data_IF_745591603197
#
_entry.id   IF_745591603197
#
_cell.length_a   1.000
_cell.length_b   1.000
_cell.length_c   1.000
_cell.angle_alpha   90.00
_cell.angle_beta   90.00
_cell.angle_gamma   90.00
#
_symmetry.space_group_name_H-M   'P 1'
#
loop_
_entity.id
_entity.type
_entity.pdbx_description
1 polymer ?
#
# COMPACT_ATOMS: atom_id res chain seq x y z
N UNK A 1 -8.39 23.91 -8.07
CA UNK A 1 -7.24 22.95 -7.52
C UNK A 1 -6.64 22.54 -9.36
N UNK A 2 -5.39 22.71 -9.06
CA UNK A 2 -4.05 21.78 -9.94
C UNK A 2 -3.66 20.75 -9.29
N UNK A 3 -3.60 19.86 -10.03
CA UNK A 3 -3.26 18.36 -9.35
C UNK A 3 -2.09 18.14 -10.29
N UNK A 4 -0.97 17.79 -9.53
CA UNK A 4 0.14 17.44 -10.48
C UNK A 4 1.08 16.22 -9.72
N UNK A 5 0.98 15.12 -10.98
CA UNK A 5 1.76 13.87 -10.61
C UNK A 5 3.18 13.79 -11.10
N UNK A 6 3.79 13.39 -9.72
CA UNK A 6 5.12 13.48 -9.52
C UNK A 6 5.47 12.19 -8.79
N UNK A 7 6.20 11.35 -9.48
CA UNK A 7 7.25 9.84 -8.83
C UNK A 7 5.39 9.41 -8.18
N UNK A 8 4.34 9.03 -8.90
CA UNK A 8 3.68 7.88 -8.54
C UNK A 8 2.82 8.40 -7.42
N UNK A 9 2.68 9.85 -7.13
CA UNK A 9 2.37 10.62 -6.10
C UNK A 9 1.39 11.74 -6.97
N UNK A 10 -0.07 11.44 -6.51
CA UNK A 10 -0.67 12.78 -7.26
C UNK A 10 -0.98 13.65 -6.17
N UNK A 11 -0.22 14.98 -6.11
CA UNK A 11 0.11 15.70 -5.62
C UNK A 11 -1.42 17.03 -5.62
N UNK A 12 -1.90 17.31 -5.21
CA UNK A 12 -2.43 18.35 -4.83
C UNK A 12 -2.54 19.71 -4.01
N UNK A 13 -2.60 21.06 -4.64
CA UNK A 13 -2.65 22.40 -3.07
C UNK A 13 -4.17 22.05 -3.04
N UNK A 14 -4.80 21.99 -1.93
CA UNK A 14 -6.00 22.04 -1.45
C UNK A 14 -6.32 23.59 -0.81
N UNK A 15 -6.70 24.60 -1.54
CA UNK A 15 -6.89 26.30 -0.56
C UNK A 15 -8.00 25.95 0.45
N UNK A 16 -7.57 26.00 1.64
CA UNK A 16 -8.58 26.14 3.14
C UNK A 16 -8.86 27.25 3.26
N UNK A 17 -10.13 27.93 2.90
CA UNK A 17 -10.73 29.60 3.38
C UNK A 17 -10.93 29.18 5.27
N UNK A 18 -10.44 30.07 5.80
CA UNK A 18 -9.84 30.10 7.39
C UNK A 18 -11.40 31.21 7.84
N UNK A 19 -12.44 30.88 8.59
CA UNK A 19 -12.94 32.20 8.81
C UNK A 19 -12.55 32.53 10.39
N UNK A 20 -11.52 33.50 10.21
CA UNK A 20 -11.39 34.55 10.95
C UNK A 20 -12.11 35.47 11.34
N UNK A 21 -12.56 35.66 12.84
CA UNK A 21 -13.98 36.57 13.08
C UNK A 21 -12.74 36.98 14.35
N UNK A 22 -12.29 38.37 13.86
CA UNK A 22 -12.14 39.62 15.29
C UNK A 22 -13.21 40.18 15.90
N UNK A 23 -12.60 40.29 16.81
CA UNK A 23 -13.83 40.96 18.24
C UNK A 23 -13.81 42.75 18.08
N UNK A 24 -12.65 42.90 17.14
CA UNK A 24 -12.80 44.70 17.15
C UNK A 24 -13.14 44.92 16.25
N UNK A 25 -13.93 44.40 14.87
CA UNK A 25 -14.74 44.87 14.01
C UNK A 25 -15.69 43.31 14.21
N UNK A 26 -17.04 43.82 14.03
CA UNK A 26 -18.17 42.65 14.53
C UNK A 26 -18.17 41.81 12.51
N UNK A 27 -17.30 42.42 11.88
CA UNK A 27 -17.03 41.96 10.61
C UNK A 27 -16.67 40.48 10.23
N UNK A 28 -16.61 39.18 10.29
CA UNK A 28 -16.06 38.01 10.03
C UNK A 28 -15.60 38.09 8.06
N UNK A 29 -14.15 37.89 8.01
CA UNK A 29 -13.83 38.17 7.27
C UNK A 29 -13.02 36.71 6.79
N UNK A 30 -13.28 36.11 5.39
CA UNK A 30 -13.02 34.63 5.15
C UNK A 30 -11.46 34.95 4.54
N UNK A 31 -10.35 34.50 4.87
CA UNK A 31 -9.40 34.55 4.41
C UNK A 31 -9.06 33.08 3.74
N UNK A 32 -9.10 33.03 2.53
CA UNK A 32 -8.91 31.90 1.49
C UNK A 32 -6.77 31.67 2.05
N UNK A 33 -6.84 30.74 3.36
CA UNK A 33 -5.32 30.50 3.35
C UNK A 33 -4.78 29.53 2.27
N UNK A 34 -4.08 29.70 1.01
CA UNK A 34 -3.12 28.87 0.56
C UNK A 34 -2.83 27.95 1.12
N UNK A 35 -2.82 27.13 2.35
CA UNK A 35 -2.21 26.66 2.95
C UNK A 35 -2.09 24.98 2.25
N UNK A 36 -0.53 24.26 2.46
CA UNK A 36 0.43 23.89 1.28
C UNK A 36 -0.23 22.24 2.13
N UNK A 37 -1.69 22.21 2.40
CA UNK A 37 -1.91 20.75 2.23
C UNK A 37 -1.72 19.71 1.02
N UNK A 38 -0.70 19.00 1.05
CA UNK A 38 -0.17 18.19 -0.28
C UNK A 38 -1.37 17.03 0.25
N UNK A 39 -1.97 16.29 -0.11
CA UNK A 39 -2.63 15.18 -0.20
C UNK A 39 -2.57 14.47 -1.16
N UNK A 40 -1.22 13.53 -0.96
CA UNK A 40 -0.51 12.46 -1.75
C UNK A 40 -0.82 11.13 -2.10
N UNK A 41 -2.16 11.49 -3.10
CA UNK A 41 -3.06 10.64 -3.40
C UNK A 41 -2.26 9.39 -4.05
N UNK A 42 -2.08 8.16 -3.25
CA UNK A 42 -1.62 7.13 -4.58
C UNK A 42 -2.67 6.88 -4.98
N UNK A 43 -3.52 6.90 -6.54
CA UNK A 43 -4.33 6.16 -7.15
C UNK A 43 -4.18 4.60 -7.15
N UNK A 44 -5.25 4.04 -6.04
CA UNK A 44 -4.83 2.72 -6.13
C UNK A 44 -5.07 1.92 -7.31
N UNK A 45 -5.82 2.81 -8.46
CA UNK A 45 -5.84 1.61 -9.86
C UNK A 45 -4.31 1.95 -10.66
N UNK A 46 -3.27 2.86 -10.11
CA UNK A 46 -1.86 2.63 -10.83
C UNK A 46 -1.35 1.69 -10.16
N UNK A 47 -1.23 1.25 -8.41
CA UNK A 47 -0.55 0.70 -7.86
C UNK A 47 -0.78 -0.60 -8.29
N UNK A 48 -2.43 -1.13 -8.54
CA UNK A 48 -2.70 -2.29 -8.71
C UNK A 48 -2.30 -2.83 -10.34
N UNK A 49 -2.06 -1.82 -11.04
CA UNK A 49 -1.95 -1.61 -12.26
C UNK A 49 -0.18 -2.20 -13.06
N UNK A 50 0.41 -1.64 -11.75
CA UNK A 50 1.59 -2.36 -11.51
C UNK A 50 1.87 -3.08 -11.11
N UNK A 51 1.49 -3.80 -10.23
CA UNK A 51 1.27 -4.96 -9.62
C UNK A 51 1.11 -5.95 -10.41
N UNK A 52 -0.19 -6.12 -11.29
CA UNK A 52 -0.95 -6.78 -12.34
C UNK A 52 0.05 -6.80 -13.42
N UNK A 53 0.66 -5.61 -14.14
CA UNK A 53 2.10 -5.99 -15.13
C UNK A 53 3.12 -6.56 -14.68
N UNK A 54 3.38 -7.04 -13.37
CA UNK A 54 4.31 -6.85 -12.86
C UNK A 54 4.23 -8.92 -12.56
N UNK A 55 2.53 -9.73 -13.22
CA UNK A 55 1.98 -10.31 -12.59
C UNK A 55 1.74 -10.65 -11.21
N UNK A 56 1.56 -9.95 -10.18
CA UNK A 56 0.96 -10.76 -9.01
C UNK A 56 -0.32 -10.64 -8.80
N UNK A 57 -1.41 -10.01 -9.46
CA UNK A 57 -2.13 -9.96 -9.76
C UNK A 57 -3.18 -9.32 -10.88
N UNK A 58 -4.64 -9.81 -10.82
CA UNK A 58 -4.90 -9.76 -12.46
C UNK A 58 -5.21 -8.41 -12.47
N UNK A 59 -5.97 -7.17 -13.32
CA UNK A 59 -6.21 -5.99 -13.50
C UNK A 59 -7.02 -5.79 -12.61
N UNK A 60 -8.12 -6.28 -12.11
CA UNK A 60 -9.60 -6.05 -10.83
C UNK A 60 -8.41 -6.23 -10.11
N UNK A 61 -6.96 -6.70 -9.45
CA UNK A 61 -6.35 -6.98 -8.33
C UNK A 61 -6.66 -8.28 -7.60
N UNK A 62 -7.09 -9.13 -8.02
CA UNK A 62 -7.12 -10.66 -7.74
C UNK A 62 -5.78 -11.37 -7.64
N UNK A 63 -5.64 -11.68 -6.57
CA UNK A 63 -4.17 -12.36 -6.73
C UNK A 63 -4.05 -13.43 -7.89
N UNK A 64 -2.40 -13.34 -8.18
CA UNK A 64 -2.00 -14.74 -9.13
C UNK A 64 -0.79 -15.11 -8.38
N UNK A 65 -1.10 -16.64 -8.44
CA UNK A 65 0.37 -17.41 -7.82
C UNK A 65 2.15 -17.31 -8.97
N UNK A 66 3.03 -17.02 -8.88
CA UNK A 66 3.98 -17.56 -9.20
C UNK A 66 4.78 -18.57 -9.45
N UNK A 67 4.52 -19.08 -10.49
CA UNK A 67 4.51 -20.61 -10.95
C UNK A 67 6.15 -20.71 -11.21
N UNK A 68 6.35 -19.37 -11.90
CA UNK A 68 7.94 -19.26 -12.21
C UNK A 68 8.85 -19.05 -10.85
N UNK A 69 8.39 -18.98 -9.75
CA UNK A 69 8.82 -19.23 -8.71
C UNK A 69 9.36 -20.43 -7.99
N UNK A 70 8.75 -21.59 -8.66
CA UNK A 70 7.83 -22.74 -7.44
C UNK A 70 9.51 -23.71 -7.68
N UNK A 71 10.34 -23.32 -8.05
CA UNK A 71 11.77 -23.86 -8.60
C UNK A 71 12.98 -23.16 -6.82
N UNK A 72 12.73 -22.23 -6.64
CA UNK A 72 13.49 -21.52 -5.97
C UNK A 72 13.16 -22.23 -4.17
N UNK A 73 14.06 -21.89 -3.24
CA UNK A 73 13.61 -22.32 -1.84
C UNK A 73 12.30 -21.74 -1.51
N UNK A 74 11.87 -22.29 -0.32
CA UNK A 74 10.86 -21.26 0.39
C UNK A 74 11.15 -20.57 0.99
N UNK A 75 12.28 -20.02 1.72
CA UNK A 75 12.72 -19.03 1.96
C UNK A 75 13.15 -18.02 1.29
N UNK A 76 14.06 -18.20 -0.17
CA UNK A 76 13.89 -17.23 -1.35
C UNK A 76 13.13 -16.74 -1.88
N UNK A 77 11.57 -17.65 -1.84
CA UNK A 77 10.51 -16.98 -2.27
C UNK A 77 10.09 -16.14 -1.13
N UNK A 78 9.72 -16.43 -0.05
CA UNK A 78 9.30 -15.86 0.96
C UNK A 78 10.35 -14.32 1.39
N UNK A 79 11.36 -14.43 1.03
CA UNK A 79 12.24 -13.25 1.12
C UNK A 79 12.03 -11.93 -0.23
N UNK A 80 11.94 -12.69 -1.83
CA UNK A 80 11.96 -11.92 -2.66
C UNK A 80 10.02 -11.35 -2.57
N UNK A 81 9.20 -12.18 -1.92
CA UNK A 81 8.02 -11.50 -1.77
C UNK A 81 7.86 -10.66 -0.76
N UNK A 82 9.44 -10.38 0.50
CA UNK A 82 9.12 -9.63 1.41
C UNK A 82 9.76 -8.33 1.37
N UNK A 83 11.12 -8.50 0.23
CA UNK A 83 11.63 -7.18 -0.36
C UNK A 83 10.75 -6.20 -1.21
N UNK A 84 9.88 -7.24 -1.97
CA UNK A 84 8.58 -6.53 -2.84
C UNK A 84 7.75 -5.83 -1.65
N UNK A 85 7.22 -5.84 -0.74
CA UNK A 85 6.56 -5.66 0.43
C UNK A 85 7.50 -4.42 0.81
N UNK A 86 8.24 -4.71 1.74
CA UNK A 86 8.87 -3.69 2.35
C UNK A 86 9.55 -2.87 1.18
N UNK A 87 9.63 -2.32 0.22
CA UNK A 87 9.87 -1.77 -0.96
C UNK A 87 9.19 -0.64 -1.15
N UNK A 88 7.89 -1.94 -1.25
CA UNK A 88 6.41 -0.65 -1.53
C UNK A 88 5.89 0.11 -0.30
N UNK A 89 5.82 -0.36 0.67
CA UNK A 89 5.43 0.37 1.99
C UNK A 89 6.05 1.63 2.23
N UNK A 90 7.73 1.25 2.45
CA UNK A 90 8.68 1.98 2.41
C UNK A 90 8.60 2.49 1.78
N UNK A 91 8.25 3.43 0.19
CA UNK A 91 7.97 3.87 -0.57
C UNK A 91 6.98 4.92 -0.51
N UNK A 92 6.03 4.04 -0.16
CA UNK A 92 4.22 4.88 0.29
C UNK A 92 3.92 5.18 1.26
N UNK A 93 5.05 5.14 2.56
CA UNK A 93 4.81 5.10 4.04
C UNK A 93 3.87 6.65 4.15
N UNK A 94 5.14 7.47 3.66
CA UNK A 94 4.12 8.85 3.40
C UNK A 94 2.87 9.23 2.82
N UNK A 95 2.03 8.12 2.46
CA UNK A 95 0.89 8.40 1.89
C UNK A 95 -0.51 8.22 2.86
N UNK A 96 -1.43 9.36 2.23
CA UNK A 96 -2.40 9.39 3.84
C UNK A 96 -3.75 8.31 2.95
N UNK A 97 -3.25 7.81 2.27
CA UNK A 97 -4.53 6.50 1.81
C UNK A 97 -4.08 4.74 2.44
N UNK A 98 -4.15 4.92 3.76
CA UNK A 98 -3.65 3.68 4.22
C UNK A 98 -4.82 2.83 4.15
N UNK A 99 -5.87 2.69 3.68
CA UNK A 99 -6.81 1.64 2.97
C UNK A 99 -6.47 1.26 1.75
N UNK A 100 -6.09 1.85 0.82
CA UNK A 100 -4.96 1.64 -0.24
C UNK A 100 -4.12 0.64 -0.54
N UNK A 101 -3.05 1.05 1.03
CA UNK A 101 -2.02 0.32 0.87
C UNK A 101 -2.20 -1.20 1.40
N UNK A 102 -3.27 -0.95 2.90
CA UNK A 102 -3.27 -2.69 3.20
C UNK A 102 -4.49 -3.11 2.13
N UNK A 103 -4.62 -2.91 0.92
CA UNK A 103 -5.20 -3.81 0.11
C UNK A 103 -4.55 -4.49 -0.90
N UNK A 104 -2.97 -3.73 -1.05
CA UNK A 104 -1.78 -4.19 -1.72
C UNK A 104 -0.91 -5.07 -1.14
N UNK A 105 -0.99 -4.41 0.61
CA UNK A 105 -0.60 -5.70 1.12
C UNK A 105 -1.24 -7.05 0.75
N UNK A 106 -2.52 -7.29 1.30
CA UNK A 106 -3.41 -8.40 1.48
C UNK A 106 -2.83 -8.96 -0.28
N UNK A 107 -2.71 -8.09 -1.37
CA UNK A 107 -2.57 -8.91 -2.33
C UNK A 107 -1.23 -9.88 -2.92
N UNK A 108 -0.17 -9.46 -2.22
CA UNK A 108 0.93 -9.69 -2.39
C UNK A 108 1.42 -10.65 -0.68
N UNK A 109 0.69 -10.75 -0.23
CA UNK A 109 0.34 -11.82 0.91
C UNK A 109 -0.46 -13.04 0.46
N UNK A 110 -1.87 -13.12 -0.36
CA UNK A 110 -2.40 -14.22 -0.91
C UNK A 110 -1.48 -14.49 -2.10
N UNK A 111 -0.69 -14.15 -3.10
CA UNK A 111 0.01 -13.92 -3.94
C UNK A 111 1.12 -14.87 -3.69
N UNK A 112 1.39 -14.67 -2.68
CA UNK A 112 2.83 -15.53 -1.92
C UNK A 112 2.25 -16.81 -1.26
N UNK A 113 0.99 -16.53 -0.53
CA UNK A 113 0.87 -18.09 0.19
C UNK A 113 -0.09 -18.83 -1.10
N UNK A 114 -0.45 -18.60 -2.40
CA UNK A 114 -0.63 -19.18 -3.42
C UNK A 114 0.63 -19.76 -4.24
N UNK A 115 1.45 -19.08 -4.13
CA UNK A 115 2.77 -19.87 -4.49
C UNK A 115 3.39 -20.72 -3.95
N UNK A 116 3.61 -20.97 -2.89
CA UNK A 116 3.72 -21.90 -1.60
C UNK A 116 3.03 -22.97 -2.01
N UNK A 117 1.74 -22.56 -1.88
CA UNK A 117 0.65 -23.48 -2.08
C UNK A 117 0.77 -24.51 -3.02
N UNK A 118 0.87 -23.72 -4.68
CA UNK A 118 1.10 -24.27 -5.33
C UNK A 118 2.18 -25.77 -5.46
N UNK A 119 3.37 -24.37 -4.84
CA UNK A 119 4.47 -25.69 -5.08
C UNK A 119 4.34 -26.82 -4.10
N UNK A 120 3.86 -26.77 -2.94
CA UNK A 120 4.01 -28.05 -1.70
C UNK A 120 2.51 -28.25 -2.47
N UNK A 121 1.79 -28.61 -3.66
CA UNK A 121 0.95 -29.04 -4.09
C UNK A 121 -0.42 -29.15 -3.04
N UNK A 122 -0.76 -28.25 -2.14
CA UNK A 122 -1.51 -27.86 -1.28
C UNK A 122 -2.42 -27.01 -1.42
N UNK A 123 -3.62 -26.94 -0.88
CA UNK A 123 -4.86 -25.76 -0.90
C UNK A 123 -3.82 -24.68 -0.13
N UNK A 124 -4.45 -23.24 0.06
CA UNK A 124 -3.65 -22.13 0.70
C UNK A 124 -4.13 -22.31 2.10
N UNK A 125 -5.48 -22.84 2.30
CA UNK A 125 -5.87 -23.04 3.57
C UNK A 125 -5.04 -23.72 4.25
N UNK A 126 -4.75 -25.20 3.93
CA UNK A 126 -3.86 -26.20 4.45
C UNK A 126 -2.24 -25.99 4.59
N UNK A 127 -2.19 -24.98 3.33
CA UNK A 127 -0.86 -24.54 3.72
C UNK A 127 -0.66 -23.40 4.90
N UNK A 128 -1.27 -22.52 4.76
CA UNK A 128 -1.32 -20.95 6.10
C UNK A 128 -2.31 -22.10 7.20
N UNK A 129 -2.64 -23.01 7.94
CA UNK A 129 -2.22 -23.77 8.39
C UNK A 129 -1.22 -23.99 9.02
N UNK A 130 -0.67 -24.92 7.99
CA UNK A 130 1.06 -25.87 8.50
C UNK A 130 1.97 -24.29 8.87
N UNK A 131 1.98 -23.68 8.21
CA UNK A 131 2.90 -23.03 8.00
C UNK A 131 2.51 -21.79 9.71
N UNK A 132 1.10 -21.78 10.14
CA UNK A 132 0.96 -20.38 10.62
C UNK A 132 0.82 -19.40 10.10
N UNK A 133 -0.66 -18.26 10.22
CA UNK A 133 -1.08 -17.20 9.43
C UNK A 133 0.11 -16.50 10.41
N UNK A 134 0.52 -16.65 11.79
CA UNK A 134 1.14 -15.67 12.66
C UNK A 134 2.65 -15.26 11.52
N UNK A 135 3.32 -16.26 10.90
CA UNK A 135 4.57 -16.31 10.32
C UNK A 135 4.71 -15.48 9.31
N UNK A 136 3.61 -15.29 8.64
CA UNK A 136 3.39 -14.49 7.36
C UNK A 136 3.24 -13.17 8.04
N UNK A 137 2.95 -12.94 9.27
CA UNK A 137 1.75 -11.80 9.11
C UNK A 137 3.32 -11.27 9.93
N UNK A 138 4.12 -11.53 10.49
CA UNK A 138 5.23 -11.44 11.21
C UNK A 138 6.46 -10.87 9.85
N UNK A 139 6.40 -11.87 8.58
CA UNK A 139 7.26 -11.40 7.76
C UNK A 139 6.89 -10.28 6.83
N UNK A 140 5.27 -9.65 7.06
CA UNK A 140 4.61 -8.95 6.17
C UNK A 140 4.63 -7.67 7.30
N UNK A 141 4.43 -7.75 8.42
CA UNK A 141 3.87 -6.83 9.45
C UNK A 141 5.23 -5.92 10.17
N UNK A 142 6.13 -6.13 9.70
CA UNK A 142 7.70 -5.78 10.45
C UNK A 142 8.16 -4.35 10.62
N UNK A 143 6.85 -3.61 10.34
CA UNK A 143 7.09 -1.71 10.00
C UNK A 143 5.58 -1.32 10.95
N UNK A 144 5.55 -1.41 12.41
CA UNK A 144 4.56 -0.50 13.06
C UNK A 144 5.09 0.03 14.14
N UNK A 145 6.28 -0.02 14.13
CA UNK A 145 7.32 0.76 15.22
C UNK A 145 8.43 2.17 14.38
N UNK A 146 7.54 2.68 14.10
CA UNK A 146 8.41 4.34 14.37
C UNK A 146 7.46 5.13 13.79
N UNK A 147 6.51 5.94 14.48
CA UNK A 147 5.90 7.66 14.56
C UNK A 147 6.08 7.49 16.17
N UNK A 148 6.34 7.54 17.20
CA UNK A 148 5.99 8.29 18.82
C UNK A 148 7.36 9.13 18.20
N UNK A 149 6.61 10.24 18.21
CA UNK A 149 8.25 11.70 18.48
C UNK A 149 7.22 12.36 19.10
#
# INVERSE_FOLDING_TARGET
>A
NSCFDFMGYLSSVQKSSLLVRNQMLENSFLIDTRMKKFDTIVPATLLIGYLSKAQFCTGSGHPISKPIWTDLSDWDILDRFGRICRNLFHYHSGSSKKRTLYRLKYILRLSCARTLARKHKSTVRTFMQRLGSAFLEEFFMEEEQVFSL
#
